data_IF_113497133803
#
_entry.id   IF_113497133803
#
_cell.length_a   1.000
_cell.length_b   1.000
_cell.length_c   1.000
_cell.angle_alpha   90.00
_cell.angle_beta   90.00
_cell.angle_gamma   90.00
#
_symmetry.space_group_name_H-M   'P 1'
#
loop_
_entity.id
_entity.type
_entity.pdbx_description
1 polymer ?
#
# COMPACT_ATOMS: atom_id res chain seq x y z
N UNK A 1 25.90 47.86 -46.28
CA UNK A 1 26.49 47.45 -44.89
C UNK A 1 26.00 47.30 -43.90
N UNK A 2 25.58 46.33 -43.31
CA UNK A 2 25.08 46.28 -42.12
C UNK A 2 24.23 44.30 -41.91
N UNK A 3 24.73 43.60 -42.21
CA UNK A 3 23.85 42.44 -41.96
C UNK A 3 24.78 41.30 -41.69
N UNK A 4 25.35 41.12 -40.17
CA UNK A 4 25.95 40.50 -38.99
C UNK A 4 25.84 40.27 -37.69
N UNK A 5 24.79 40.39 -36.64
CA UNK A 5 25.07 39.70 -35.05
C UNK A 5 23.31 39.21 -35.09
N UNK A 6 22.99 37.90 -35.27
CA UNK A 6 21.98 37.15 -34.71
C UNK A 6 21.60 35.92 -34.78
N UNK A 7 22.75 34.93 -34.39
CA UNK A 7 23.02 33.48 -34.32
C UNK A 7 24.38 33.14 -33.27
N UNK A 8 24.08 33.76 -32.24
CA UNK A 8 24.60 33.11 -31.28
C UNK A 8 24.56 32.44 -29.51
N UNK A 9 22.93 32.99 -29.34
CA UNK A 9 22.10 32.00 -28.43
C UNK A 9 21.98 30.86 -28.37
N UNK A 10 22.06 30.58 -29.59
CA UNK A 10 21.06 28.77 -29.49
C UNK A 10 22.29 27.87 -29.10
N UNK A 11 23.14 28.16 -29.29
CA UNK A 11 24.22 26.60 -29.60
C UNK A 11 24.67 27.01 -28.02
N UNK A 12 24.88 27.97 -27.00
CA UNK A 12 24.98 27.88 -25.74
C UNK A 12 24.51 26.89 -24.84
N UNK A 13 22.77 27.16 -25.10
CA UNK A 13 21.59 26.27 -24.16
C UNK A 13 21.69 24.64 -24.81
N UNK A 14 22.02 24.67 -26.23
CA UNK A 14 22.41 22.69 -26.33
C UNK A 14 23.31 22.41 -25.19
N UNK A 15 24.48 23.33 -25.59
CA UNK A 15 25.29 22.96 -24.74
C UNK A 15 25.68 21.93 -23.42
N UNK A 16 24.98 23.41 -22.62
CA UNK A 16 24.79 23.15 -21.03
C UNK A 16 23.50 22.00 -20.82
N UNK A 17 22.76 22.03 -21.70
CA UNK A 17 21.62 20.58 -21.72
C UNK A 17 22.24 19.06 -21.70
N UNK A 18 23.08 19.15 -22.39
CA UNK A 18 23.72 17.88 -23.00
C UNK A 18 24.93 17.88 -22.07
N UNK A 19 25.38 18.80 -21.37
CA UNK A 19 26.33 18.45 -20.05
C UNK A 19 25.31 17.97 -18.61
N UNK A 20 24.65 18.51 -18.84
CA UNK A 20 23.87 18.19 -17.60
C UNK A 20 23.28 16.83 -17.73
N UNK A 21 22.97 16.42 -18.81
CA UNK A 21 22.10 15.17 -19.00
C UNK A 21 23.05 13.79 -19.11
N UNK A 22 24.59 14.04 -19.32
CA UNK A 22 25.76 13.26 -19.61
C UNK A 22 26.15 12.73 -17.96
N UNK A 23 26.16 14.25 -17.00
CA UNK A 23 26.60 13.94 -15.66
C UNK A 23 25.51 13.65 -14.68
N UNK A 24 24.20 13.52 -15.21
CA UNK A 24 22.99 12.87 -14.24
C UNK A 24 22.86 11.25 -14.60
N UNK A 25 23.28 11.29 -15.76
CA UNK A 25 23.22 9.94 -16.64
C UNK A 25 24.29 8.95 -16.06
N UNK A 26 25.45 9.48 -15.33
CA UNK A 26 26.48 8.79 -14.66
C UNK A 26 26.29 9.21 -13.43
N UNK A 27 25.54 9.55 -12.73
CA UNK A 27 25.19 9.89 -11.35
C UNK A 27 24.55 8.60 -10.90
N UNK A 28 23.02 8.54 -12.16
CA UNK A 28 22.23 7.29 -12.27
C UNK A 28 22.55 5.74 -11.98
N UNK A 29 24.16 6.07 -13.43
CA UNK A 29 24.65 4.41 -13.08
C UNK A 29 25.35 4.45 -11.88
N UNK A 30 26.00 5.47 -11.32
CA UNK A 30 26.53 5.18 -9.82
C UNK A 30 25.78 4.89 -9.19
N UNK A 31 24.08 5.01 -8.81
CA UNK A 31 23.47 4.73 -7.76
C UNK A 31 22.90 3.08 -8.27
N UNK A 32 22.82 3.05 -9.64
CA UNK A 32 22.55 1.82 -10.02
C UNK A 32 23.51 0.53 -9.76
N UNK A 33 24.55 1.30 -9.66
CA UNK A 33 25.78 -0.02 -9.59
C UNK A 33 26.08 -0.40 -8.39
N UNK A 34 25.98 0.80 -7.04
CA UNK A 34 26.12 0.92 -5.54
C UNK A 34 24.54 -0.26 -5.58
N UNK A 35 23.48 -0.04 -5.29
CA UNK A 35 22.67 -0.66 -4.86
C UNK A 35 22.62 -2.24 -5.29
N UNK A 36 22.56 -2.11 -7.03
CA UNK A 36 22.64 -3.62 -7.33
C UNK A 36 23.42 -4.63 -6.76
N UNK A 37 24.77 -3.72 -6.10
CA UNK A 37 25.76 -4.94 -6.10
C UNK A 37 26.09 -4.99 -4.11
N UNK A 38 26.06 -3.89 -3.46
CA UNK A 38 26.05 -3.59 -1.90
C UNK A 38 24.65 -3.52 -1.21
N UNK A 39 23.18 -3.06 -2.32
CA UNK A 39 22.46 -2.77 -1.24
C UNK A 39 21.66 -4.04 -0.39
N UNK A 40 21.47 -3.74 0.63
CA UNK A 40 20.75 -4.65 1.81
C UNK A 40 19.47 -4.56 1.85
N UNK A 41 18.54 -3.60 0.77
CA UNK A 41 16.96 -4.17 1.09
C UNK A 41 16.59 -5.61 1.24
N UNK A 42 17.61 -6.31 0.30
CA UNK A 42 17.25 -7.49 0.36
C UNK A 42 17.18 -8.63 2.08
N UNK A 43 18.19 -8.32 2.34
CA UNK A 43 18.63 -8.97 3.39
C UNK A 43 17.74 -8.50 4.69
N UNK A 44 17.83 -6.99 4.68
CA UNK A 44 16.80 -6.07 5.78
C UNK A 44 15.65 -6.66 5.64
N UNK A 45 15.06 -6.79 4.26
CA UNK A 45 13.60 -7.18 4.51
C UNK A 45 13.06 -8.51 5.12
N UNK A 46 14.27 -9.84 4.75
CA UNK A 46 14.39 -11.34 5.56
C UNK A 46 14.81 -11.15 6.86
N UNK A 47 15.06 -9.73 7.54
CA UNK A 47 15.07 -10.09 8.62
C UNK A 47 13.61 -9.40 9.05
N UNK A 48 13.03 -8.55 8.37
CA UNK A 48 11.87 -8.04 8.77
C UNK A 48 10.75 -8.61 8.54
N UNK A 49 10.69 -9.69 7.44
CA UNK A 49 9.93 -10.93 7.66
C UNK A 49 9.79 -11.58 7.83
N UNK A 50 11.12 -12.07 8.10
CA UNK A 50 11.42 -13.56 8.77
C UNK A 50 11.87 -13.85 10.48
N UNK A 51 12.27 -12.81 11.16
CA UNK A 51 12.58 -12.84 12.42
C UNK A 51 11.24 -12.20 13.18
N UNK A 52 10.85 -10.98 12.55
CA UNK A 52 9.57 -10.62 13.01
C UNK A 52 8.39 -11.12 12.58
N UNK A 53 7.94 -11.57 11.28
CA UNK A 53 6.98 -11.51 10.46
C UNK A 53 5.83 -10.58 10.40
N UNK A 54 4.36 -10.66 10.24
CA UNK A 54 3.07 -10.04 10.66
C UNK A 54 3.41 -9.31 11.60
N UNK A 55 2.65 -7.98 11.65
CA UNK A 55 3.17 -6.76 12.15
C UNK A 55 1.78 -6.06 11.87
N UNK A 56 0.69 -6.50 12.46
CA UNK A 56 -0.49 -5.00 12.68
C UNK A 56 -0.50 -4.42 13.09
N UNK A 57 -0.67 -2.57 12.97
CA UNK A 57 -0.02 -1.46 14.47
C UNK A 57 -1.66 -2.09 15.91
N UNK A 58 -0.34 -2.10 16.77
CA UNK A 58 -1.43 -2.18 17.95
C UNK A 58 -0.76 -4.14 18.43
N UNK A 59 0.49 -4.62 17.47
CA UNK A 59 0.84 -6.02 17.83
C UNK A 59 2.11 -5.98 18.68
N UNK A 60 2.56 -6.51 19.32
CA UNK A 60 4.00 -6.99 20.15
C UNK A 60 5.14 -6.96 18.81
N UNK A 61 4.28 -7.36 17.60
CA UNK A 61 5.51 -7.83 16.34
C UNK A 61 5.25 -6.37 15.82
N UNK A 62 4.52 -5.77 15.79
CA UNK A 62 4.68 -3.64 15.34
C UNK A 62 5.87 -3.50 16.17
N UNK A 63 5.61 -3.77 17.50
CA UNK A 63 6.40 -2.92 18.28
C UNK A 63 8.06 -3.05 17.91
N UNK A 64 8.46 -4.63 17.99
CA UNK A 64 9.41 -5.31 17.33
C UNK A 64 9.99 -4.48 15.96
N UNK A 65 9.39 -4.49 15.60
CA UNK A 65 9.52 -3.79 13.78
C UNK A 65 9.42 -2.51 13.64
N UNK A 66 8.77 -1.73 14.98
CA UNK A 66 9.45 0.09 14.91
C UNK A 66 10.78 0.08 15.72
N UNK A 67 11.31 -0.59 16.44
CA UNK A 67 12.73 -0.82 17.22
C UNK A 67 13.51 -1.40 15.81
N UNK A 68 13.41 -2.41 15.10
CA UNK A 68 14.22 -2.65 14.09
C UNK A 68 14.34 -1.43 13.03
N UNK A 69 13.60 -0.95 12.32
CA UNK A 69 13.55 0.17 11.66
C UNK A 69 14.75 1.27 12.15
N UNK A 70 14.09 2.04 13.50
CA UNK A 70 14.79 2.31 14.58
C UNK A 70 16.47 2.20 14.06
N UNK A 71 17.20 0.88 14.05
CA UNK A 71 17.91 0.41 14.40
C UNK A 71 18.85 0.78 13.13
N UNK A 72 17.75 0.07 11.34
CA UNK A 72 18.21 0.14 10.22
C UNK A 72 18.45 1.57 9.82
N UNK A 73 17.66 2.59 10.09
CA UNK A 73 18.07 4.00 9.53
C UNK A 73 19.33 4.87 10.29
N UNK A 74 19.38 3.90 11.61
CA UNK A 74 20.98 4.39 12.52
C UNK A 74 22.12 3.63 11.39
N UNK A 75 21.83 2.44 11.41
CA UNK A 75 23.14 1.86 9.92
C UNK A 75 22.95 2.19 8.55
N UNK A 76 21.72 2.81 8.71
CA UNK A 76 21.72 3.58 6.65
C UNK A 76 22.76 4.98 7.20
N UNK A 77 23.14 5.15 8.21
CA UNK A 77 24.07 6.40 8.74
C UNK A 77 22.87 7.99 8.64
N UNK A 78 22.06 7.57 8.43
CA UNK A 78 20.89 8.29 8.88
C UNK A 78 21.50 9.36 10.32
N UNK A 79 22.04 10.75 10.14
CA UNK A 79 22.41 11.58 11.20
C UNK A 79 21.52 12.18 12.58
N UNK A 80 19.61 11.82 12.49
CA UNK A 80 18.77 11.63 13.41
C UNK A 80 17.89 10.54 13.25
N UNK A 81 17.70 9.92 14.46
CA UNK A 81 16.34 9.08 14.14
C UNK A 81 15.71 9.38 14.91
N UNK A 82 14.17 9.26 15.49
CA UNK A 82 13.45 9.55 16.65
C UNK A 82 11.84 8.45 16.08
N UNK A 83 11.17 8.64 17.19
CA UNK A 83 10.12 8.31 17.47
C UNK A 83 8.96 9.44 16.81
N UNK A 84 7.82 8.88 16.33
CA UNK A 84 6.91 9.85 16.00
C UNK A 84 5.55 9.21 17.24
N UNK A 85 5.10 9.27 18.07
CA UNK A 85 3.71 8.99 19.08
C UNK A 85 3.03 9.08 17.88
N UNK A 86 1.96 7.36 17.72
CA UNK A 86 0.65 7.22 16.78
C UNK A 86 -0.46 6.84 17.83
N UNK A 87 -1.82 7.70 17.76
CA UNK A 87 -2.61 6.85 18.40
C UNK A 87 -3.37 6.31 17.50
N UNK A 88 -3.39 4.69 17.55
CA UNK A 88 -4.10 3.75 16.72
C UNK A 88 -4.96 2.67 17.33
N UNK A 89 -6.30 2.68 16.45
CA UNK A 89 -7.16 1.42 16.66
C UNK A 89 -6.50 0.14 17.21
N UNK A 90 -6.86 -0.33 18.03
CA UNK A 90 -6.22 -2.09 17.84
C UNK A 90 -7.37 -2.73 17.28
N UNK A 91 -7.12 -3.63 16.53
CA UNK A 91 -8.13 -4.55 15.97
C UNK A 91 -7.39 -5.72 16.05
N UNK A 92 -7.88 -7.53 16.12
CA UNK A 92 -7.48 -8.91 16.30
C UNK A 92 -8.58 -9.48 15.49
N UNK A 93 -7.78 -10.43 15.07
CA UNK A 93 -8.95 -11.45 13.66
C UNK A 93 -9.06 -12.40 15.15
N UNK A 94 -8.23 -13.16 15.89
CA UNK A 94 -8.66 -14.27 16.16
C UNK A 94 -9.29 -15.54 15.89
N UNK A 95 -9.89 -16.89 16.46
CA UNK A 95 -10.12 -17.65 15.42
C UNK A 95 -11.14 -18.09 14.87
N UNK A 96 -11.46 -18.09 13.61
CA UNK A 96 -12.45 -18.16 12.43
C UNK A 96 -12.89 -19.50 12.09
N UNK A 97 -14.42 -19.55 11.34
CA UNK A 97 -14.51 -20.15 10.86
C UNK A 97 -15.72 -20.43 9.72
N UNK A 98 -15.83 -20.70 8.55
CA UNK A 98 -16.84 -20.69 7.73
C UNK A 98 -17.40 -22.08 6.89
N UNK A 99 -18.57 -22.42 7.72
CA UNK A 99 -18.71 -24.22 6.71
C UNK A 99 -20.18 -23.54 5.98
N UNK A 100 -20.37 -24.24 4.79
CA UNK A 100 -21.27 -24.22 3.95
C UNK A 100 -21.91 -25.34 3.87
N UNK A 101 -23.84 -25.27 3.57
CA UNK A 101 -24.58 -26.96 3.80
C UNK A 101 -25.37 -26.10 2.76
N UNK A 102 -25.09 -27.72 1.53
CA UNK A 102 -26.29 -27.43 0.48
C UNK A 102 -27.69 -28.50 0.52
N UNK A 103 -28.88 -27.91 0.36
CA UNK A 103 -29.90 -27.91 1.31
C UNK A 103 -30.02 -28.85 2.43
N UNK A 104 -30.16 -30.17 2.58
CA UNK A 104 -29.90 -31.34 3.62
C UNK A 104 -28.78 -31.88 3.80
N UNK A 105 -27.76 -31.60 3.18
CA UNK A 105 -25.91 -31.90 3.03
C UNK A 105 -25.61 -32.24 3.77
N UNK A 106 -24.35 -32.41 3.91
CA UNK A 106 -23.09 -32.47 5.27
C UNK A 106 -22.43 -31.02 4.63
N UNK A 107 -22.13 -30.59 5.89
CA UNK A 107 -21.54 -29.05 6.33
C UNK A 107 -20.02 -29.76 5.38
N UNK A 108 -19.68 -28.52 4.96
CA UNK A 108 -18.33 -28.44 3.92
C UNK A 108 -17.79 -26.96 4.18
N UNK A 109 -16.56 -27.19 5.19
CA UNK A 109 -15.68 -25.89 5.25
C UNK A 109 -15.26 -25.64 4.39
N UNK A 110 -15.17 -24.18 3.94
CA UNK A 110 -14.94 -22.69 3.10
C UNK A 110 -13.60 -22.03 3.93
N UNK A 111 -12.43 -22.04 3.19
CA UNK A 111 -11.66 -21.13 3.65
C UNK A 111 -12.00 -19.49 3.49
N UNK A 112 -11.45 -18.84 4.94
CA UNK A 112 -12.16 -17.60 4.72
C UNK A 112 -11.25 -16.93 5.60
N UNK A 113 -11.27 -15.41 5.54
CA UNK A 113 -10.64 -14.43 6.31
C UNK A 113 -11.67 -13.42 6.70
N UNK A 114 -11.86 -12.98 8.47
CA UNK A 114 -12.32 -11.89 8.43
C UNK A 114 -11.70 -10.74 7.95
N UNK A 115 -12.70 -10.25 7.46
CA UNK A 115 -12.55 -8.20 6.72
C UNK A 115 -11.79 -7.94 7.98
N UNK A 116 -10.35 -6.95 7.63
CA UNK A 116 -9.67 -6.01 8.97
C UNK A 116 -10.87 -4.82 9.54
N UNK A 117 -11.01 -4.50 10.54
CA UNK A 117 -12.04 -4.12 11.57
C UNK A 117 -12.90 -4.53 11.25
N UNK A 118 -13.47 -5.68 11.08
CA UNK A 118 -14.75 -6.42 11.32
C UNK A 118 -15.22 -6.90 12.71
N UNK A 119 -16.77 -6.78 13.27
CA UNK A 119 -16.71 -7.21 14.28
C UNK A 119 -16.90 -8.69 13.72
N UNK A 120 -16.35 -9.57 14.75
CA UNK A 120 -16.76 -11.16 15.10
C UNK A 120 -18.31 -11.37 15.36
N UNK A 121 -18.65 -12.74 15.81
CA UNK A 121 -20.01 -13.33 15.87
C UNK A 121 -19.72 -13.31 17.80
N UNK A 122 -18.48 -12.73 18.57
CA UNK A 122 -18.73 -12.83 19.63
C UNK A 122 -18.60 -14.17 20.56
N UNK A 123 -17.92 -15.28 19.79
CA UNK A 123 -17.47 -16.63 20.41
C UNK A 123 -18.85 -17.76 20.33
N UNK A 124 -19.73 -17.33 19.40
CA UNK A 124 -21.03 -17.99 18.83
C UNK A 124 -21.32 -18.06 17.22
N UNK A 125 -21.69 -19.09 17.12
CA UNK A 125 -22.00 -19.56 16.26
C UNK A 125 -23.25 -18.64 15.03
N UNK A 126 -22.69 -17.54 14.30
CA UNK A 126 -24.16 -17.05 12.88
C UNK A 126 -24.21 -17.83 12.22
N UNK A 127 -25.53 -18.66 12.50
CA UNK A 127 -26.30 -19.27 11.21
C UNK A 127 -27.11 -18.81 10.63
N UNK A 128 -27.21 -18.71 9.28
CA UNK A 128 -28.12 -18.21 8.05
C UNK A 128 -28.17 -18.35 6.66
N UNK A 129 -29.11 -18.11 6.39
CA UNK A 129 -29.58 -18.58 4.37
C UNK A 129 -28.31 -17.74 3.98
N UNK A 130 -28.00 -18.21 3.00
CA UNK A 130 -27.27 -17.18 2.17
C UNK A 130 -27.89 -16.97 0.77
N UNK A 131 -27.74 -15.87 0.41
CA UNK A 131 -28.41 -14.74 -0.75
C UNK A 131 -27.11 -14.56 -1.88
N UNK A 132 -27.48 -14.36 -2.84
CA UNK A 132 -26.53 -14.17 -3.74
C UNK A 132 -26.52 -12.74 -4.16
N UNK A 133 -25.97 -11.75 -4.28
CA UNK A 133 -25.78 -10.79 -4.97
C UNK A 133 -24.65 -10.06 -5.57
N UNK A 134 -24.95 -9.55 -7.10
CA UNK A 134 -23.36 -9.25 -7.65
C UNK A 134 -23.21 -7.89 -7.66
N UNK A 135 -23.75 -6.99 -7.57
CA UNK A 135 -23.51 -5.65 -7.92
C UNK A 135 -24.37 -5.09 -6.28
N UNK A 136 -23.69 -3.69 -5.94
CA UNK A 136 -24.82 -2.86 -4.95
C UNK A 136 -25.74 -2.66 -5.43
N UNK A 137 -26.22 -2.36 -6.95
CA UNK A 137 -27.25 -1.77 -7.33
C UNK A 137 -28.16 -2.93 -7.75
N UNK A 138 -27.89 -4.25 -7.24
CA UNK A 138 -28.74 -4.94 -7.62
C UNK A 138 -29.43 -5.30 -5.93
N UNK A 139 -28.46 -4.94 -5.36
CA UNK A 139 -28.44 -5.15 -3.29
C UNK A 139 -29.67 -4.15 -3.23
N UNK A 140 -29.22 -2.71 -3.74
CA UNK A 140 -30.32 -1.76 -2.98
C UNK A 140 -31.84 -2.00 -4.02
N UNK A 141 -32.47 -2.75 -5.01
CA UNK A 141 -33.15 -3.30 -5.72
C UNK A 141 -34.43 -4.13 -4.86
N UNK A 142 -33.25 -5.15 -3.93
CA UNK A 142 -33.86 -5.58 -2.79
C UNK A 142 -34.66 -5.38 -1.73
N UNK A 143 -35.59 -6.01 -1.51
CA UNK A 143 -36.78 -5.46 -0.28
C UNK A 143 -36.21 -5.70 0.95
N UNK A 144 -36.26 -5.05 2.27
CA UNK A 144 -35.44 -5.46 3.00
C UNK A 144 -36.00 -6.90 3.72
N UNK A 145 -36.89 -7.24 3.66
CA UNK A 145 -37.72 -9.17 3.86
C UNK A 145 -36.94 -9.91 3.04
N UNK A 146 -36.32 -9.70 2.20
CA UNK A 146 -35.26 -10.62 1.11
C UNK A 146 -34.09 -10.78 1.88
N UNK A 147 -33.80 -9.39 2.83
CA UNK A 147 -32.04 -9.41 3.13
C UNK A 147 -32.11 -9.95 4.92
N UNK A 148 -33.29 -9.87 5.36
CA UNK A 148 -32.80 -9.70 6.52
C UNK A 148 -33.08 -11.17 7.20
N UNK A 149 -32.45 -11.37 8.34
CA UNK A 149 -31.71 -12.55 8.94
C UNK A 149 -30.48 -13.57 7.93
N UNK A 150 -30.75 -12.89 6.74
CA UNK A 150 -29.55 -13.79 5.73
C UNK A 150 -28.13 -13.26 5.88
N UNK A 151 -27.59 -14.25 5.49
CA UNK A 151 -25.94 -13.76 4.63
C UNK A 151 -26.07 -13.50 3.49
N UNK A 152 -25.62 -11.95 3.14
CA UNK A 152 -25.43 -11.28 1.60
C UNK A 152 -23.96 -11.86 1.35
N UNK A 153 -24.17 -12.84 -0.15
CA UNK A 153 -22.97 -13.09 -0.71
C UNK A 153 -22.43 -12.14 -1.40
N UNK A 154 -21.36 -11.64 -1.79
CA UNK A 154 -21.53 -10.39 -2.59
C UNK A 154 -20.23 -10.81 -3.88
N UNK A 155 -20.58 -11.44 -5.16
CA UNK A 155 -19.91 -12.24 -5.84
C UNK A 155 -19.30 -11.24 -6.69
N UNK A 156 -18.55 -10.13 -6.78
CA UNK A 156 -18.00 -9.08 -7.39
C UNK A 156 -16.26 -9.39 -7.78
N UNK A 157 -16.45 -9.67 -9.16
CA UNK A 157 -14.90 -10.12 -9.62
C UNK A 157 -14.10 -8.88 -10.02
N UNK A 158 -12.51 -9.16 -10.56
CA UNK A 158 -12.06 -8.27 -11.12
C UNK A 158 -12.66 -8.00 -12.12
N UNK A 159 -13.23 -6.32 -12.93
CA UNK A 159 -12.76 -6.87 -14.35
C UNK A 159 -11.74 -6.86 -14.82
N UNK A 160 -11.92 -7.61 -15.89
CA UNK A 160 -11.13 -8.05 -16.58
C UNK A 160 -10.26 -6.87 -17.86
N UNK A 161 -10.94 -6.10 -18.48
CA UNK A 161 -10.80 -5.19 -19.03
C UNK A 161 -9.58 -4.09 -18.73
N UNK A 162 -9.73 -4.07 -17.18
CA UNK A 162 -8.65 -3.00 -16.80
C UNK A 162 -7.00 -3.83 -16.78
N UNK A 163 -6.14 -3.13 -17.52
CA UNK A 163 -4.95 -3.36 -17.79
C UNK A 163 -3.87 -3.44 -16.60
N UNK A 164 -4.70 -2.10 -16.04
CA UNK A 164 -3.77 -1.77 -14.67
C UNK A 164 -4.63 -2.81 -13.57
N UNK A 165 -4.47 -3.68 -12.85
CA UNK A 165 -4.90 -4.17 -11.91
C UNK A 165 -5.04 -3.49 -10.73
N UNK A 166 -4.96 -2.45 -10.46
CA UNK A 166 -4.86 -1.52 -9.39
C UNK A 166 -6.31 -1.09 -9.56
N UNK A 167 -6.80 -0.15 -10.88
CA UNK A 167 -7.93 0.12 -11.15
C UNK A 167 -9.34 -1.18 -11.01
N UNK A 168 -8.69 -2.17 -11.41
CA UNK A 168 -9.94 -3.14 -11.28
C UNK A 168 -10.16 -3.12 -9.58
N UNK A 169 -8.92 -3.24 -8.27
CA UNK A 169 -8.56 -3.35 -6.83
C UNK A 169 -9.77 -1.96 -6.03
N UNK A 170 -9.39 -0.94 -7.73
CA UNK A 170 -10.04 0.57 -7.06
C UNK A 170 -11.79 0.13 -7.39
N UNK A 171 -12.17 -0.60 -8.33
CA UNK A 171 -13.89 -0.66 -8.75
C UNK A 171 -14.18 -1.37 -7.71
N UNK A 172 -13.53 -2.88 -7.33
CA UNK A 172 -14.44 -3.70 -6.81
C UNK A 172 -13.75 -3.67 -5.16
N UNK A 173 -12.90 -2.28 -4.86
CA UNK A 173 -12.78 -2.08 -3.15
C UNK A 173 -14.07 -1.69 -2.60
N UNK A 174 -15.04 -0.67 -3.11
CA UNK A 174 -16.09 -0.84 -2.27
C UNK A 174 -16.90 -1.48 -1.88
N UNK A 175 -16.81 -3.27 -2.55
CA UNK A 175 -17.75 -4.34 -1.65
C UNK A 175 -17.36 -4.48 0.04
N UNK A 176 -15.92 -4.32 -0.57
CA UNK A 176 -15.11 -4.61 1.27
C UNK A 176 -15.41 -3.86 1.79
N UNK A 177 -15.49 -2.43 1.62
CA UNK A 177 -15.21 -1.24 2.56
C UNK A 177 -17.10 -1.10 3.11
N UNK A 178 -17.93 -1.02 2.29
CA UNK A 178 -19.23 -0.12 2.37
C UNK A 178 -19.71 -1.29 2.29
N UNK A 179 -20.51 -2.93 2.07
CA UNK A 179 -21.28 -3.90 1.94
C UNK A 179 -21.81 -4.05 3.83
N UNK A 180 -20.79 -4.12 4.78
CA UNK A 180 -21.29 -4.84 6.16
C UNK A 180 -22.26 -3.88 6.53
N UNK A 181 -22.19 -2.53 6.07
CA UNK A 181 -23.21 -1.40 6.97
C UNK A 181 -24.81 -1.43 6.04
N UNK A 182 -24.59 -1.35 4.69
CA UNK A 182 -25.31 -1.71 3.63
C UNK A 182 -26.47 -2.89 4.18
N UNK A 183 -25.44 -3.90 4.41
CA UNK A 183 -26.40 -5.24 4.32
C UNK A 183 -27.38 -5.61 5.68
N UNK A 184 -26.57 -4.46 6.91
CA UNK A 184 -27.17 -4.30 8.15
C UNK A 184 -28.22 -3.43 8.44
N UNK A 185 -28.56 -2.50 7.69
CA UNK A 185 -29.67 -1.21 7.19
C UNK A 185 -30.90 -1.87 7.19
N UNK A 186 -30.48 -2.92 5.73
CA UNK A 186 -31.50 -4.06 5.64
C UNK A 186 -31.63 -5.22 6.68
N UNK A 187 -31.07 -5.86 7.70
CA UNK A 187 -31.28 -6.67 8.59
C UNK A 187 -30.39 -7.94 8.52
N UNK A 188 -29.66 -7.90 7.87
CA UNK A 188 -28.99 -8.80 7.24
C UNK A 188 -28.03 -9.19 8.71
N UNK A 189 -27.56 -10.45 8.60
CA UNK A 189 -26.74 -10.81 10.02
C UNK A 189 -24.94 -10.64 9.67
N UNK A 190 -24.22 -10.73 8.29
CA UNK A 190 -22.93 -11.13 7.87
C UNK A 190 -23.12 -10.78 6.30
N UNK A 191 -21.68 -10.34 5.97
CA UNK A 191 -21.46 -10.68 4.92
C UNK A 191 -20.01 -11.48 4.43
N UNK A 192 -19.97 -12.32 2.97
CA UNK A 192 -20.01 -12.78 2.62
C UNK A 192 -19.32 -12.27 1.27
N UNK A 193 -17.87 -11.76 1.19
CA UNK A 193 -17.30 -11.30 -0.20
C UNK A 193 -16.02 -12.52 -0.76
N UNK A 194 -16.40 -12.12 -2.05
CA UNK A 194 -15.10 -12.69 -3.07
C UNK A 194 -13.94 -12.24 -2.76
N UNK A 195 -12.79 -12.26 -2.40
CA UNK A 195 -11.49 -12.08 -2.73
C UNK A 195 -11.19 -10.61 -3.86
N UNK A 196 -10.52 -9.83 -3.25
CA UNK A 196 -10.55 -8.61 -4.23
C UNK A 196 -8.69 -9.16 -4.67
N UNK A 197 -8.99 -10.45 -5.74
CA UNK A 197 -7.85 -10.29 -6.39
C UNK A 197 -8.05 -10.95 -8.17
N UNK A 198 -6.55 -10.90 -8.78
CA UNK A 198 -6.70 -11.53 -9.98
C UNK A 198 -6.70 -12.93 -10.09
N UNK A 199 -6.03 -13.57 -8.68
CA UNK A 199 -6.03 -14.72 -8.87
C UNK A 199 -7.37 -15.86 -9.06
N UNK A 200 -7.04 -17.26 -9.72
CA UNK A 200 -8.18 -18.05 -9.59
C UNK A 200 -8.32 -19.33 -8.48
N UNK A 201 -7.87 -18.96 -7.50
CA UNK A 201 -7.13 -20.10 -6.78
C UNK A 201 -8.35 -19.86 -5.46
N UNK A 202 -8.41 -20.80 -3.70
CA UNK A 202 -9.45 -20.99 -3.07
C UNK A 202 -8.29 -20.25 -1.64
N UNK A 203 -7.24 -19.06 -2.46
CA UNK A 203 -6.69 -18.03 -0.93
C UNK A 203 -7.63 -17.20 -0.74
N UNK A 204 -7.78 -16.86 0.38
CA UNK A 204 -9.14 -15.65 0.80
C UNK A 204 -8.05 -14.13 0.69
N UNK A 205 -8.48 -13.08 0.61
CA UNK A 205 -8.02 -11.64 0.98
C UNK A 205 -8.45 -11.24 2.18
N UNK A 206 -8.02 -10.73 3.06
CA UNK A 206 -8.42 -9.80 3.98
C UNK A 206 -8.17 -8.34 3.11
N UNK A 207 -8.54 -7.49 4.72
CA UNK A 207 -8.44 -5.68 4.04
C UNK A 207 -9.50 -5.28 4.88
N UNK A 208 -9.55 -3.83 4.96
CA UNK A 208 -9.84 -3.52 5.97
C UNK A 208 -11.46 -2.79 5.63
N UNK A 209 -12.73 -2.78 6.54
CA UNK A 209 -13.70 -2.69 5.97
C UNK A 209 -13.97 -1.50 6.86
N UNK A 210 -15.29 -0.91 6.76
CA UNK A 210 -15.52 0.73 7.54
C UNK A 210 -16.94 0.25 8.18
N UNK A 211 -17.47 0.68 9.21
CA UNK A 211 -18.90 0.94 9.45
C UNK A 211 -19.41 2.31 9.35
N UNK A 212 -20.79 2.43 8.85
CA UNK A 212 -21.06 3.62 8.96
C UNK A 212 -21.69 4.17 10.79
N UNK A 213 -21.52 4.99 11.17
CA UNK A 213 -22.01 5.43 12.47
C UNK A 213 -23.65 5.14 12.63
N UNK A 214 -23.45 5.07 13.85
CA UNK A 214 -25.18 4.49 14.11
C UNK A 214 -25.63 3.43 13.41
N UNK A 215 -25.24 2.26 12.54
CA UNK A 215 -25.90 1.52 11.81
C UNK A 215 -24.85 0.02 12.84
N UNK A 216 -25.91 -1.14 12.86
CA UNK A 216 -25.23 -2.20 13.58
C UNK A 216 -24.37 -3.22 12.81
N UNK A 217 -23.10 -3.18 13.63
CA UNK A 217 -21.70 -4.10 12.91
C UNK A 217 -22.10 -5.24 12.92
N UNK A 218 -21.71 -5.93 11.60
CA UNK A 218 -22.27 -7.34 11.74
C UNK A 218 -20.99 -8.07 10.87
N UNK A 219 -20.51 -9.10 11.15
CA UNK A 219 -19.30 -9.80 10.32
C UNK A 219 -19.32 -9.97 8.99
N UNK A 220 -18.23 -9.38 9.13
CA UNK A 220 -17.51 -9.38 7.06
C UNK A 220 -16.15 -10.62 7.10
N UNK A 221 -16.52 -11.45 6.21
CA UNK A 221 -15.39 -12.13 5.45
C UNK A 221 -15.65 -12.27 4.11
N UNK A 222 -13.99 -12.48 4.25
CA UNK A 222 -13.91 -13.09 2.39
C UNK A 222 -13.59 -14.23 2.14
N UNK A 223 -14.12 -15.06 0.81
CA UNK A 223 -13.74 -16.03 0.21
C UNK A 223 -12.79 -16.07 -0.60
N UNK A 224 -11.77 -17.33 -0.94
CA UNK A 224 -11.05 -17.35 -2.35
C UNK A 224 -12.13 -17.36 -3.57
N UNK A 225 -10.98 -17.07 -4.49
CA UNK A 225 -12.37 -17.26 -5.83
C UNK A 225 -12.60 -18.49 -6.09
N UNK A 226 -11.94 -19.62 -6.15
CA UNK A 226 -12.56 -20.74 -6.62
C UNK A 226 -13.88 -20.87 -6.10
N UNK A 227 -13.88 -21.24 -4.29
CA UNK A 227 -15.06 -21.08 -3.14
C UNK A 227 -16.10 -20.02 -3.94
N UNK A 228 -15.81 -19.11 -4.07
CA UNK A 228 -17.06 -18.15 -4.48
C UNK A 228 -17.70 -18.70 -5.91
N UNK A 229 -16.74 -18.87 -7.38
CA UNK A 229 -17.27 -19.12 -8.15
C UNK A 229 -18.40 -20.34 -7.80
N UNK A 230 -17.77 -21.74 -7.30
CA UNK A 230 -18.89 -22.80 -6.25
C UNK A 230 -20.18 -22.32 -5.79
N UNK A 231 -19.94 -21.27 -5.23
CA UNK A 231 -20.89 -21.21 -4.14
C UNK A 231 -21.95 -20.02 -5.10
N UNK A 232 -21.35 -19.11 -6.17
CA UNK A 232 -22.48 -18.70 -6.93
C UNK A 232 -23.34 -19.76 -7.97
N UNK A 233 -22.44 -20.74 -8.35
CA UNK A 233 -22.73 -22.01 -9.49
C UNK A 233 -24.19 -22.41 -8.93
N UNK A 234 -24.00 -22.71 -7.14
CA UNK A 234 -25.13 -23.82 -6.87
C UNK A 234 -26.47 -22.49 -7.00
N UNK A 235 -26.32 -21.23 -5.84
CA UNK A 235 -27.20 -20.76 -5.60
C UNK A 235 -27.95 -20.20 -7.29
N UNK A 236 -27.16 -20.07 -7.81
CA UNK A 236 -28.12 -19.74 -9.74
C UNK A 236 -28.68 -21.06 -9.78
N UNK A 237 -28.47 -22.56 -9.57
CA UNK A 237 -29.21 -23.45 -9.97
C UNK A 237 -30.45 -23.37 -8.38
N UNK A 238 -30.52 -22.66 -7.91
CA UNK A 238 -31.26 -22.23 -7.10
C UNK A 238 -31.30 -23.22 -5.84
N UNK A 239 -30.71 -23.46 -5.59
CA UNK A 239 -30.68 -24.51 -4.07
C UNK A 239 -30.18 -23.82 -2.92
N UNK A 240 -31.11 -24.48 -1.98
CA UNK A 240 -30.65 -23.65 -0.71
C UNK A 240 -29.16 -23.87 -0.08
N UNK A 241 -28.54 -22.61 0.52
CA UNK A 241 -27.20 -22.60 1.09
C UNK A 241 -27.68 -22.43 2.48
N UNK A 242 -26.93 -22.74 3.49
CA UNK A 242 -26.89 -22.77 4.84
C UNK A 242 -25.42 -22.28 4.94
N UNK A 243 -25.25 -21.25 5.95
CA UNK A 243 -24.15 -21.18 6.51
C UNK A 243 -23.72 -21.12 8.07
N UNK A 244 -22.76 -21.33 8.75
CA UNK A 244 -22.48 -21.65 9.64
C UNK A 244 -21.19 -20.78 10.04
N UNK A 245 -20.76 -19.18 10.34
CA UNK A 245 -19.68 -18.43 10.47
C UNK A 245 -19.81 -18.04 11.92
N UNK A 246 -18.52 -18.34 12.05
CA UNK A 246 -17.96 -18.45 13.68
C UNK A 246 -16.46 -17.14 13.38
N UNK A 247 -16.51 -15.99 14.05
CA UNK A 247 -15.53 -15.18 13.89
C UNK A 247 -14.92 -14.46 15.51
N UNK A 248 -13.80 -14.61 15.72
CA UNK A 248 -13.73 -14.35 17.30
C UNK A 248 -12.51 -12.63 16.91
N UNK A 249 -13.02 -12.28 16.00
CA UNK A 249 -12.25 -10.97 15.81
C UNK A 249 -13.10 -9.60 16.02
N UNK A 250 -12.27 -8.24 16.47
CA UNK A 250 -13.08 -7.52 16.80
C UNK A 250 -12.19 -6.24 17.52
N UNK A 251 -12.49 -5.01 17.98
CA UNK A 251 -11.74 -4.04 18.38
C UNK A 251 -11.61 -4.13 19.67
N UNK A 252 -10.29 -3.65 19.93
CA UNK A 252 -9.63 -3.93 21.61
C UNK A 252 -9.16 -2.57 22.00
N UNK A 253 -10.12 -1.42 21.78
CA UNK A 253 -9.98 -0.23 21.92
C UNK A 253 -8.67 0.47 21.39
N UNK A 254 -8.02 1.32 22.02
CA UNK A 254 -6.84 2.25 21.26
C UNK A 254 -5.41 1.93 22.13
N UNK A 255 -4.20 2.18 21.42
CA UNK A 255 -3.27 2.20 21.80
C UNK A 255 -2.64 3.26 21.26
N UNK A 256 -1.26 4.00 22.45
CA UNK A 256 -0.55 4.61 21.20
C UNK A 256 0.84 3.63 21.05
N UNK A 257 1.10 3.73 19.76
CA UNK A 257 2.22 3.15 18.94
C UNK A 257 3.24 4.48 18.16
N UNK A 258 3.83 3.76 17.39
CA UNK A 258 4.44 5.02 16.81
C UNK A 258 5.27 4.74 15.09
N UNK A 259 5.18 6.08 14.94
CA UNK A 259 5.77 6.10 13.32
C UNK A 259 7.43 6.13 13.78
N UNK A 260 8.73 5.69 12.66
CA UNK A 260 9.95 5.65 12.62
C UNK A 260 10.47 6.59 12.23
N UNK A 261 11.33 7.57 12.04
CA UNK A 261 11.63 8.77 11.45
C UNK A 261 13.13 8.65 11.15
N UNK A 262 13.84 8.87 10.14
CA UNK A 262 15.41 9.19 10.24
C UNK A 262 15.66 9.92 9.25
N UNK A 263 16.77 10.95 9.58
CA UNK A 263 16.69 11.79 8.21
C UNK A 263 18.70 12.25 8.44
N UNK A 264 18.73 12.78 6.83
CA UNK A 264 20.11 13.04 6.37
C UNK A 264 20.11 14.58 6.56
N UNK A 265 20.66 15.56 6.82
CA UNK A 265 20.89 17.13 6.73
C UNK A 265 20.74 17.55 5.29
N UNK A 266 20.13 18.48 5.73
CA UNK A 266 20.96 19.09 3.93
C UNK A 266 22.22 20.49 4.32
N UNK A 267 22.51 20.48 3.56
CA UNK A 267 23.56 21.45 3.35
C UNK A 267 23.06 22.76 3.26
N UNK A 268 22.10 23.30 2.55
CA UNK A 268 21.93 24.80 1.90
C UNK A 268 20.64 25.28 2.82
N UNK A 269 19.49 24.30 3.19
CA UNK A 269 18.23 25.26 3.39
C UNK A 269 17.85 23.75 4.76
N UNK A 270 16.56 24.39 5.07
CA UNK A 270 16.13 23.60 5.98
C UNK A 270 14.85 22.88 5.39
N UNK A 271 14.54 22.91 4.07
CA UNK A 271 13.53 21.58 3.25
C UNK A 271 13.65 20.39 3.27
N UNK A 272 12.59 19.63 3.29
CA UNK A 272 12.61 18.30 3.47
C UNK A 272 11.93 17.65 2.36
N UNK A 273 12.78 16.38 1.82
CA UNK A 273 12.19 15.92 1.05
C UNK A 273 11.84 14.48 2.02
N UNK A 274 10.10 13.75 1.62
CA UNK A 274 10.56 12.85 2.44
C UNK A 274 10.52 11.60 1.26
N UNK A 275 10.61 10.46 1.86
CA UNK A 275 10.34 9.43 1.37
C UNK A 275 9.91 8.31 2.23
N UNK A 276 8.86 7.46 2.29
CA UNK A 276 8.09 6.56 2.89
C UNK A 276 7.65 5.61 2.57
N UNK A 277 7.13 4.53 3.13
CA UNK A 277 6.07 3.46 3.41
C UNK A 277 5.90 2.95 4.79
N UNK A 278 5.08 1.79 4.78
CA UNK A 278 4.14 2.01 6.01
C UNK A 278 4.58 0.43 6.49
N UNK A 279 4.85 1.14 8.05
CA UNK A 279 5.42 -0.49 8.63
C UNK A 279 4.95 -1.68 9.01
N UNK A 280 3.95 -1.49 9.13
CA UNK A 280 2.86 -2.82 9.62
C UNK A 280 2.33 -2.97 8.55
N UNK A 281 1.65 -4.34 8.85
CA UNK A 281 1.44 -5.63 7.74
C UNK A 281 0.12 -5.55 8.03
N UNK A 282 -0.74 -6.36 7.26
CA UNK A 282 -2.16 -7.47 7.81
C UNK A 282 -1.00 -8.69 9.01
N UNK A 283 -2.01 -9.01 9.64
CA UNK A 283 -1.64 -10.23 10.40
C UNK A 283 -1.71 -12.02 9.67
N UNK A 284 -1.99 -12.01 8.54
CA UNK A 284 -2.14 -13.15 8.19
C UNK A 284 -1.14 -13.87 7.10
N UNK A 285 -0.26 -12.63 6.77
CA UNK A 285 1.18 -13.02 6.01
C UNK A 285 2.46 -12.74 6.75
N UNK A 286 3.63 -12.34 5.98
CA UNK A 286 4.70 -11.95 6.48
C UNK A 286 4.75 -10.34 6.17
N UNK A 287 3.92 -9.34 5.13
CA UNK A 287 3.76 -8.73 5.03
C UNK A 287 5.00 -7.93 4.25
N UNK A 288 5.50 -9.13 3.07
CA UNK A 288 6.89 -9.08 2.36
C UNK A 288 6.74 -7.56 1.35
N UNK A 289 5.73 -8.00 0.27
CA UNK A 289 5.63 -6.58 -0.66
C UNK A 289 4.76 -5.75 -0.04
N UNK A 290 3.56 -6.18 1.16
CA UNK A 290 2.80 -5.08 1.63
C UNK A 290 3.18 -4.66 3.16
N UNK A 291 4.03 -3.55 3.27
CA UNK A 291 4.74 -2.96 2.75
C UNK A 291 6.64 -2.89 2.77
N UNK A 292 6.62 -4.39 3.63
CA UNK A 292 8.30 -4.51 3.93
C UNK A 292 9.43 -4.21 2.86
N UNK A 293 8.72 -4.26 1.69
CA UNK A 293 9.27 -3.83 0.45
C UNK A 293 9.43 -2.23 0.11
N UNK A 294 8.42 -1.48 0.25
CA UNK A 294 8.75 -0.18 0.44
C UNK A 294 9.61 0.29 1.47
N UNK A 295 9.57 -0.24 2.89
CA UNK A 295 10.44 0.14 3.67
C UNK A 295 11.70 -0.26 3.66
N UNK A 296 11.92 -1.49 3.17
CA UNK A 296 13.41 -1.30 2.81
C UNK A 296 14.22 -0.62 1.56
N UNK A 297 13.16 -0.23 0.81
CA UNK A 297 13.80 0.37 -0.38
C UNK A 297 14.32 1.80 0.08
N UNK A 298 12.65 2.74 0.43
CA UNK A 298 13.49 3.99 1.21
C UNK A 298 14.56 3.96 2.18
N UNK A 299 14.81 2.92 3.28
CA UNK A 299 16.03 3.16 3.85
C UNK A 299 17.28 2.82 2.85
N UNK A 300 17.20 2.06 2.15
CA UNK A 300 18.13 1.91 0.90
C UNK A 300 18.88 3.44 0.56
N UNK A 301 18.06 4.48 -0.17
CA UNK A 301 17.69 5.67 -0.11
C UNK A 301 18.51 6.02 0.56
N UNK A 302 18.67 6.16 2.30
CA UNK A 302 19.60 6.80 3.05
C UNK A 302 20.97 6.30 2.66
N UNK A 303 20.84 5.09 2.88
CA UNK A 303 22.29 4.24 2.87
C UNK A 303 22.99 4.57 1.35
N UNK A 304 22.39 4.43 0.36
CA UNK A 304 23.11 4.90 -0.88
C UNK A 304 23.72 6.79 -0.99
N UNK A 305 22.79 7.46 -0.51
CA UNK A 305 23.60 8.68 -0.12
C UNK A 305 24.69 8.91 0.87
N UNK A 306 24.60 7.90 2.04
CA UNK A 306 25.68 8.30 2.73
C UNK A 306 26.72 6.90 2.32
N UNK A 307 26.83 5.99 1.06
CA UNK A 307 27.67 5.13 0.85
C UNK A 307 28.41 6.02 -0.29
N UNK A 308 27.62 6.39 -1.56
CA UNK A 308 28.67 6.95 -2.38
C UNK A 308 28.78 8.81 -2.47
N UNK A 309 28.64 9.43 -0.72
CA UNK A 309 29.33 11.12 -0.07
C UNK A 309 28.39 11.56 -1.18
N UNK A 310 27.04 11.67 -1.45
CA UNK A 310 26.39 12.36 -2.42
C UNK A 310 25.89 13.83 -1.55
N UNK A 311 26.36 14.66 -2.04
CA UNK A 311 26.04 16.26 -1.16
C UNK A 311 24.28 16.73 -1.69
N UNK A 312 23.50 16.18 -0.62
CA UNK A 312 22.00 16.71 -0.78
C UNK A 312 22.21 18.16 -0.23
N UNK A 313 21.08 18.96 -0.96
CA UNK A 313 21.30 20.28 -0.45
C UNK A 313 19.70 20.67 0.19
N UNK A 314 18.90 19.15 0.53
CA UNK A 314 17.77 19.74 1.28
C UNK A 314 17.89 18.73 2.22
N UNK A 315 17.52 18.46 3.59
CA UNK A 315 17.26 17.27 4.41
C UNK A 315 16.38 16.12 3.87
N UNK A 316 16.58 14.94 3.65
CA UNK A 316 16.38 13.86 3.02
C UNK A 316 15.64 13.10 3.84
N UNK A 317 14.73 12.89 4.69
CA UNK A 317 13.96 11.97 5.91
C UNK A 317 13.11 10.95 5.27
N UNK A 318 13.70 9.83 5.55
CA UNK A 318 12.79 8.40 5.40
C UNK A 318 11.69 8.60 6.69
N UNK A 319 10.68 8.45 6.61
CA UNK A 319 9.08 7.83 6.98
C UNK A 319 8.39 6.36 7.23
N UNK A 320 8.73 5.44 8.33
CA UNK A 320 8.45 4.21 8.28
C UNK A 320 6.85 4.68 8.92
N UNK A 321 5.94 4.54 8.12
CA UNK A 321 4.27 4.97 8.44
C UNK A 321 3.85 3.84 9.01
N UNK A 322 3.25 4.13 11.15
CA UNK A 322 2.38 3.34 11.35
C UNK A 322 0.61 3.42 10.97
N UNK A 323 0.31 2.02 10.88
CA UNK A 323 -1.28 2.02 10.53
C UNK A 323 -1.87 2.46 9.48
N UNK A 324 -0.92 1.84 8.33
CA UNK A 324 -1.78 2.42 7.21
C UNK A 324 -2.61 1.46 7.17
N UNK A 325 -3.11 -0.02 6.99
CA UNK A 325 -3.33 -0.99 6.19
C UNK A 325 -5.54 -0.97 7.29
N UNK A 326 -5.32 -0.34 7.95
CA UNK A 326 -6.60 -0.27 9.57
C UNK A 326 -6.77 0.83 9.72
N UNK A 327 -6.40 2.19 9.08
CA UNK A 327 -6.33 3.66 9.69
C UNK A 327 -6.03 4.55 9.34
N UNK A 328 -5.02 4.25 8.26
CA UNK A 328 -3.62 5.48 8.17
C UNK A 328 -3.71 6.83 8.86
N UNK A 329 -3.05 6.35 10.24
CA UNK A 329 -3.21 7.20 11.33
C UNK A 329 -1.33 7.51 11.17
N UNK A 330 -0.81 7.13 10.80
CA UNK A 330 0.87 7.52 10.68
C UNK A 330 1.01 8.74 9.39
N UNK A 331 0.44 7.92 8.57
CA UNK A 331 0.45 9.60 7.47
C UNK A 331 -0.13 10.98 8.20
N UNK A 332 -1.34 10.86 8.71
CA UNK A 332 -2.10 11.39 9.23
C UNK A 332 -1.59 12.72 10.14
N UNK A 333 -0.90 11.44 11.40
CA UNK A 333 -0.35 12.46 12.09
C UNK A 333 1.23 13.09 11.35
N UNK A 334 1.82 12.54 11.20
CA UNK A 334 2.89 13.24 10.63
C UNK A 334 2.55 14.42 9.31
N UNK A 335 1.30 14.27 8.52
CA UNK A 335 1.05 15.93 8.09
C UNK A 335 0.71 16.86 8.91
N UNK A 336 -0.26 16.33 10.58
CA UNK A 336 -0.43 17.63 11.23
C UNK A 336 0.58 17.78 11.95
N UNK A 337 1.69 16.95 12.03
CA UNK A 337 2.98 17.24 12.79
C UNK A 337 3.68 18.79 11.80
N UNK A 338 3.89 18.25 10.86
CA UNK A 338 4.00 19.56 9.62
C UNK A 338 3.07 20.72 9.38
N UNK A 339 2.32 20.36 9.78
CA UNK A 339 1.30 21.59 9.79
C UNK A 339 1.39 22.77 10.68
N UNK A 340 1.52 22.01 11.88
CA UNK A 340 1.80 22.53 12.98
C UNK A 340 3.18 23.20 13.31
N UNK A 341 4.41 22.42 12.72
CA UNK A 341 5.46 23.07 12.77
C UNK A 341 5.77 24.07 11.55
N UNK A 342 5.27 24.10 10.50
CA UNK A 342 5.32 24.90 10.00
C UNK A 342 6.79 24.72 8.47
N UNK A 343 7.46 23.02 8.78
CA UNK A 343 8.48 23.11 8.17
C UNK A 343 8.25 22.68 7.00
N UNK A 344 8.74 23.40 6.34
CA UNK A 344 8.95 23.39 4.95
C UNK A 344 9.28 22.13 4.27
N UNK A 345 8.25 21.13 3.53
CA UNK A 345 8.30 20.38 3.22
C UNK A 345 8.32 20.46 0.92
N UNK A 346 9.23 20.15 0.50
CA UNK A 346 9.26 20.32 -1.47
C UNK A 346 8.82 19.04 -1.99
N UNK A 347 8.52 17.86 -1.11
CA UNK A 347 8.94 16.52 -2.04
C UNK A 347 8.15 15.62 -1.22
N UNK A 348 7.00 14.47 -1.47
CA UNK A 348 7.21 13.03 -1.08
C UNK A 348 6.93 12.12 -1.82
N UNK A 349 7.74 11.34 -1.56
CA UNK A 349 7.85 9.91 -2.52
C UNK A 349 7.50 8.36 -1.44
N UNK A 350 6.20 7.71 -1.75
CA UNK A 350 6.05 6.68 -1.19
C UNK A 350 6.63 5.63 -2.26
N UNK A 351 6.78 4.70 -1.41
CA UNK A 351 6.61 2.85 -2.05
C UNK A 351 5.69 2.04 -1.32
N UNK A 352 4.69 1.60 -2.35
CA UNK A 352 3.37 1.08 -1.65
C UNK A 352 2.52 0.73 -2.78
N UNK A 353 3.75 -0.24 -3.20
CA UNK A 353 3.13 -1.25 -4.66
C UNK A 353 3.50 -2.39 -4.69
N UNK A 354 4.51 -3.53 -3.86
CA UNK A 354 4.70 -4.21 -3.19
C UNK A 354 6.59 -4.05 -4.44
N UNK A 355 7.33 -4.99 -4.31
CA UNK A 355 8.84 -5.05 -4.48
C UNK A 355 8.93 -5.57 -5.64
N UNK A 356 7.99 -5.50 -6.99
CA UNK A 356 8.06 -5.80 -8.29
C UNK A 356 8.77 -5.20 -9.17
N UNK A 357 9.36 -5.01 -10.15
CA UNK A 357 9.57 -4.16 -11.62
C UNK A 357 8.97 -3.11 -11.51
N UNK A 358 9.68 -1.90 -11.38
CA UNK A 358 9.30 -0.29 -10.82
C UNK A 358 8.90 -0.43 -13.22
N UNK A 359 7.93 0.43 -12.67
CA UNK A 359 7.36 1.60 -14.45
C UNK A 359 7.22 2.29 -14.65
N UNK A 360 6.77 3.30 -13.14
CA UNK A 360 6.47 4.77 -13.49
C UNK A 360 6.71 4.91 -12.17
N UNK A 361 6.65 6.47 -11.45
CA UNK A 361 6.03 7.16 -11.32
C UNK A 361 4.63 7.93 -10.96
N UNK A 362 3.98 8.43 -10.28
CA UNK A 362 2.66 9.42 -10.54
C UNK A 362 3.01 10.65 -10.08
N UNK A 363 1.87 11.45 -10.33
CA UNK A 363 2.21 12.79 -10.09
C UNK A 363 1.33 13.39 -9.66
N UNK A 364 0.79 13.37 -8.14
CA UNK A 364 0.44 13.94 -7.35
C UNK A 364 0.61 15.35 -6.65
N UNK A 365 0.63 16.43 -7.80
CA UNK A 365 1.47 17.47 -7.79
C UNK A 365 0.90 18.20 -8.73
N UNK A 366 0.54 20.11 -8.66
CA UNK A 366 1.01 20.81 -9.40
C UNK A 366 1.60 20.32 -10.87
N UNK A 367 0.79 21.01 -12.41
CA UNK A 367 1.34 20.82 -13.77
C UNK A 367 2.86 21.21 -13.43
N UNK A 368 3.32 22.28 -13.02
CA UNK A 368 4.28 22.18 -13.40
C UNK A 368 5.44 21.85 -13.26
N UNK A 369 4.95 20.63 -11.57
CA UNK A 369 6.36 20.17 -10.84
C UNK A 369 6.22 19.32 -11.68
N UNK A 370 4.73 18.51 -12.26
CA UNK A 370 4.42 17.23 -12.83
C UNK A 370 5.33 17.27 -14.44
N UNK A 371 5.49 19.00 -15.20
CA UNK A 371 6.06 18.87 -16.34
C UNK A 371 7.71 18.90 -16.04
N UNK A 372 8.37 19.53 -14.93
CA UNK A 372 9.62 19.29 -14.53
C UNK A 372 10.07 17.32 -14.18
N UNK A 373 9.21 17.24 -13.50
CA UNK A 373 9.51 15.52 -13.40
C UNK A 373 9.07 14.64 -14.61
N UNK A 374 8.45 14.59 -15.71
CA UNK A 374 8.46 14.49 -17.03
C UNK A 374 9.64 14.58 -17.86
N UNK A 375 10.01 15.81 -17.85
CA UNK A 375 11.58 16.29 -18.57
C UNK A 375 12.46 15.27 -18.28
N UNK A 376 12.71 14.20 -17.66
CA UNK A 376 13.75 13.68 -16.51
C UNK A 376 13.51 12.30 -17.23
N UNK A 377 12.50 11.79 -17.72
CA UNK A 377 11.89 10.38 -18.27
C UNK A 377 12.99 9.68 -19.06
N UNK A 378 13.51 10.32 -20.14
CA UNK A 378 15.06 9.77 -20.61
C UNK A 378 15.65 9.57 -20.22
N UNK A 379 15.96 9.89 -18.64
CA UNK A 379 17.31 9.35 -17.71
C UNK A 379 16.84 8.20 -17.17
N UNK A 380 15.31 7.45 -16.53
CA UNK A 380 14.93 6.66 -15.89
C UNK A 380 14.05 5.88 -17.13
N UNK A 381 14.29 5.47 -18.53
CA UNK A 381 14.06 4.25 -19.38
C UNK A 381 14.56 3.37 -19.18
N UNK A 382 16.31 3.84 -19.09
CA UNK A 382 16.88 2.65 -18.60
C UNK A 382 17.22 1.85 -17.58
N UNK A 383 16.62 2.16 -16.84
CA UNK A 383 15.93 1.31 -15.24
C UNK A 383 14.95 1.04 -15.00
N UNK A 384 13.59 1.33 -16.38
CA UNK A 384 12.31 0.40 -16.25
C UNK A 384 11.37 1.46 -15.93
N UNK A 385 12.16 2.56 -15.72
CA UNK A 385 10.49 3.84 -15.70
C UNK A 385 10.50 4.26 -17.22
N UNK A 386 9.39 4.13 -17.40
CA UNK A 386 8.38 4.53 -19.07
C UNK A 386 7.42 5.45 -19.01
N UNK A 387 7.06 5.71 -17.63
CA UNK A 387 6.03 6.67 -17.62
C UNK A 387 6.18 7.37 -16.19
N UNK A 388 5.99 8.83 -16.44
CA UNK A 388 5.59 9.77 -15.35
C UNK A 388 3.89 9.86 -15.74
N UNK A 389 3.06 9.40 -15.25
CA UNK A 389 1.65 9.66 -15.21
C UNK A 389 0.48 9.52 -13.90
N UNK A 390 -0.65 9.66 -13.99
CA UNK A 390 -1.14 9.56 -12.53
C UNK A 390 -1.58 10.62 -12.10
N UNK A 391 -2.84 11.48 -11.18
CA UNK A 391 -2.64 12.20 -10.60
C UNK A 391 -3.32 11.29 -8.90
N UNK A 392 -2.22 10.72 -8.77
CA UNK A 392 -2.33 10.24 -7.27
C UNK A 392 -0.92 9.81 -7.00
N UNK A 393 -1.30 9.61 -5.28
CA UNK A 393 0.28 9.33 -4.41
C UNK A 393 0.35 7.94 -4.03
N UNK A 394 0.90 8.07 -2.60
CA UNK A 394 0.95 6.78 -1.77
C UNK A 394 -0.41 7.38 -0.94
N UNK A 395 -0.76 6.38 0.05
CA UNK A 395 -1.67 6.74 1.24
C UNK A 395 -1.57 7.33 1.75
N UNK A 396 -0.24 7.17 3.06
CA UNK A 396 0.53 7.94 4.19
C UNK A 396 1.06 8.96 3.68
N UNK A 397 1.37 9.44 2.01
CA UNK A 397 1.65 11.05 2.26
C UNK A 397 0.52 11.30 1.16
N UNK A 398 -0.28 10.90 1.01
CA UNK A 398 -1.91 12.14 0.42
C UNK A 398 -1.81 13.05 1.42
N UNK A 399 -2.58 12.82 2.68
CA UNK A 399 -2.47 14.08 3.21
C UNK A 399 -1.69 15.21 3.12
N UNK A 400 -0.15 15.18 2.90
CA UNK A 400 1.02 16.06 2.43
C UNK A 400 -0.02 17.00 1.33
N UNK A 401 -0.69 16.37 0.77
CA UNK A 401 -1.63 16.87 -0.73
C UNK A 401 -1.97 18.44 -0.33
N UNK A 402 -2.83 18.09 1.02
CA UNK A 402 -3.79 19.20 1.41
C UNK A 402 -2.56 20.37 1.50
N UNK A 403 -1.56 20.30 1.78
CA UNK A 403 -0.58 21.51 2.06
C UNK A 403 0.08 21.97 0.96
N UNK A 404 -0.22 20.99 -0.50
CA UNK A 404 -0.16 21.40 -1.67
C UNK A 404 1.62 21.46 -1.66
N UNK A 405 2.16 20.27 -0.82
CA UNK A 405 3.36 19.23 -1.02
C UNK A 405 3.21 18.65 -2.11
N UNK A 406 4.14 18.56 -3.13
CA UNK A 406 4.24 17.73 -4.33
C UNK A 406 4.66 15.99 -4.29
N UNK A 407 3.62 15.57 -4.22
CA UNK A 407 3.61 14.08 -4.08
C UNK A 407 3.68 13.06 -5.53
N UNK A 408 4.70 12.13 -5.31
CA UNK A 408 4.61 10.96 -6.09
C UNK A 408 4.83 9.33 -5.25
N UNK A 409 4.30 8.66 -6.04
CA UNK A 409 4.22 7.29 -5.61
C UNK A 409 4.99 6.63 -6.54
N UNK A 410 5.67 5.70 -6.36
CA UNK A 410 6.42 4.52 -6.90
C UNK A 410 5.32 3.38 -7.45
N UNK A 411 5.78 2.92 -9.02
CA UNK A 411 3.95 2.50 -9.34
C UNK A 411 5.34 1.20 -10.15
N UNK A 412 4.95 -0.19 -9.24
CA UNK A 412 5.45 -1.58 -9.90
C UNK A 412 4.75 -1.99 -10.83
N UNK A 413 5.22 -3.26 -11.23
CA UNK A 413 4.18 -4.14 -11.99
C UNK A 413 3.18 -4.96 -11.49
N UNK A 414 2.28 -4.54 -11.51
CA UNK A 414 0.94 -5.03 -10.41
C UNK A 414 0.24 -6.19 -11.12
N UNK A 415 0.91 -6.98 -12.46
CA UNK A 415 -0.03 -7.96 -12.10
C UNK A 415 0.05 -9.32 -11.71
N UNK A 416 1.40 -9.03 -10.61
CA UNK A 416 1.39 -10.26 -9.60
C UNK A 416 1.18 -9.75 -8.04
N UNK A 417 0.74 -8.52 -8.17
CA UNK A 417 0.72 -7.78 -7.09
C UNK A 417 -0.96 -8.37 -6.33
N UNK A 418 -1.32 -8.09 -6.46
CA UNK A 418 -2.88 -8.68 -6.24
C UNK A 418 -3.30 -10.26 -6.21
N UNK A 419 -2.82 -10.91 -6.65
CA UNK A 419 -2.95 -12.61 -6.20
C UNK A 419 -2.09 -13.02 -4.65
N UNK A 420 -1.56 -11.99 -4.35
CA UNK A 420 -0.43 -12.13 -2.79
C UNK A 420 -0.88 -11.44 -1.88
N UNK A 421 -1.34 -9.92 -2.27
CA UNK A 421 -1.78 -9.02 -1.26
C UNK A 421 -3.00 -9.18 -0.52
N UNK A 422 -2.75 -8.88 1.09
CA UNK A 422 -3.45 -8.97 1.69
C UNK A 422 -3.90 -10.50 2.08
N UNK A 423 -2.97 -11.46 1.58
CA UNK A 423 -3.08 -12.94 2.06
C UNK A 423 -1.72 -13.68 2.69
N UNK A 424 -1.86 -15.36 3.35
CA UNK A 424 -0.90 -15.70 3.81
C UNK A 424 0.19 -15.83 2.95
N UNK A 425 0.09 -15.54 1.83
CA UNK A 425 1.02 -16.14 0.81
C UNK A 425 1.93 -14.81 0.14
N UNK A 426 1.69 -13.31 1.00
CA UNK A 426 2.91 -12.48 1.18
C UNK A 426 4.10 -12.50 1.84
N UNK A 427 4.89 -13.13 1.12
CA UNK A 427 6.12 -13.96 1.89
C UNK A 427 7.26 -13.75 1.60
N UNK A 428 8.17 -13.93 1.84
CA UNK A 428 9.41 -13.18 1.62
C UNK A 428 10.34 -14.34 0.46
N UNK A 429 9.79 -15.45 0.19
CA UNK A 429 10.02 -16.08 -0.66
C UNK A 429 9.33 -15.56 -2.20
N UNK A 430 8.17 -15.34 -2.36
CA UNK A 430 7.59 -14.26 -3.07
C UNK A 430 8.55 -13.43 -3.52
N UNK A 431 9.27 -12.30 -3.25
CA UNK A 431 10.25 -11.34 -3.71
C UNK A 431 11.17 -11.50 -4.19
N UNK A 432 11.43 -11.24 -5.68
CA UNK A 432 12.77 -11.28 -6.79
C UNK A 432 13.75 -10.00 -5.94
N UNK A 433 15.01 -10.57 -5.64
CA UNK A 433 15.82 -9.61 -5.15
C UNK A 433 16.27 -8.83 -6.00
N UNK A 434 16.04 -9.24 -7.11
CA UNK A 434 16.91 -7.83 -8.36
C UNK A 434 15.36 -7.04 -8.59
N UNK A 435 14.36 -7.38 -8.85
CA UNK A 435 13.33 -6.51 -8.95
C UNK A 435 13.05 -5.54 -7.52
N UNK A 436 13.10 -5.76 -6.55
CA UNK A 436 13.08 -5.44 -5.04
C UNK A 436 14.42 -3.94 -5.16
N UNK A 437 15.68 -4.00 -5.46
CA UNK A 437 16.53 -3.44 -5.92
C UNK A 437 16.72 -2.38 -6.89
N UNK A 438 15.71 -2.80 -7.34
CA UNK A 438 15.49 -2.19 -8.59
C UNK A 438 14.46 -0.77 -8.36
N UNK A 439 13.78 -1.26 -7.77
CA UNK A 439 12.74 -0.19 -6.72
C UNK A 439 13.52 0.69 -6.17
N UNK A 440 14.18 0.11 -5.33
CA UNK A 440 15.35 1.35 -4.28
C UNK A 440 15.98 2.05 -5.51
N UNK A 441 16.90 1.48 -6.42
CA UNK A 441 17.66 2.16 -7.17
C UNK A 441 16.77 3.45 -7.89
N UNK A 442 15.72 3.20 -8.26
CA UNK A 442 15.32 4.51 -9.22
C UNK A 442 13.90 5.19 -8.04
N UNK A 443 13.62 5.22 -6.88
CA UNK A 443 13.41 5.79 -5.67
C UNK A 443 14.67 7.05 -5.68
N UNK A 444 16.10 6.51 -5.44
CA UNK A 444 17.36 7.11 -4.80
C UNK A 444 17.68 7.92 -5.73
N UNK A 445 17.05 7.43 -7.23
CA UNK A 445 17.62 8.43 -8.72
C UNK A 445 16.73 9.74 -8.92
N UNK A 446 15.24 9.17 -7.91
CA UNK A 446 14.38 10.40 -8.32
C UNK A 446 14.43 11.57 -7.20
N UNK A 447 14.61 10.66 -5.98
CA UNK A 447 15.33 11.85 -4.58
C UNK A 447 16.20 12.39 -4.73
N UNK A 448 17.42 12.19 -5.91
CA UNK A 448 18.95 13.30 -6.37
C UNK A 448 18.29 13.86 -7.43
N UNK A 449 17.44 13.68 -8.49
CA UNK A 449 16.48 14.70 -9.57
C UNK A 449 15.69 15.88 -8.63
N UNK A 450 15.44 15.15 -7.43
CA UNK A 450 14.07 16.19 -6.85
C UNK A 450 15.21 17.39 -6.15
N UNK A 451 16.68 16.99 -5.46
CA UNK A 451 17.45 17.38 -4.53
C UNK A 451 18.11 18.27 -4.96
N UNK A 452 18.48 17.73 -6.48
CA UNK A 452 19.28 18.91 -7.48
C UNK A 452 18.23 20.22 -7.92
N UNK A 453 17.07 19.97 -8.51
CA UNK A 453 15.92 20.95 -9.50
C UNK A 453 15.61 21.12 -8.58
N UNK A 454 14.57 21.35 -7.09
CA UNK A 454 13.81 21.88 -6.57
C UNK A 454 13.99 22.82 -5.48
#
# INVERSE_FOLDING_TARGET
MKKLLYILPLFLGGFFWSQNFKQDSLQFKKISDEILVNGKSYEDLRELTKDIGSRLSGSSNYEKSADWAMKKLLEAGADQVWFQPVMVNVWTRGDESLELRVNHGKWKEVKMLSLGNSEGTKGKDLEGEVILVKTLEDFEKLPDYAVKDKIVFFNYAFKQEFVVTGQAYGDAGKYRRVTPSEVAKKGGKAVIIRSLTSSFDDVPHTGSTRYEDGIPKIPAVAIGAESADYLEEILLKKQKVQAVLNSNCGMNGQMMTKSVIGEIKGKSDEKVIVVGAHLDSWDVGEGAHDDGAGIVQSIEVLRTFKNLKLKNNHTIRVVCFANEENGVRGGRTYMETVKKSEEPHIFALESDSGGFTPRSFSLGMHPDKAKSMKSWEKLFNPYGIYEFAGNHSGVDIEPLRELKIPASGLVTDSQRYFDIHHTPEDTFEKVNRRELLLGAVVMTQLIYMVDKNW
#
